data_IF_807678540033
#
_entry.id   IF_807678540033
#
_cell.length_a   1.000
_cell.length_b   1.000
_cell.length_c   1.000
_cell.angle_alpha   90.00
_cell.angle_beta   90.00
_cell.angle_gamma   90.00
#
_symmetry.space_group_name_H-M   'P 1'
#
loop_
_entity.id
_entity.type
_entity.pdbx_description
1 polymer ?
#
# COMPACT_ATOMS: atom_id res chain seq x y z
N UNK A 1 -16.00 -13.69 5.77
CA UNK A 1 -14.72 -12.20 5.08
C UNK A 1 -14.55 -11.80 6.26
N UNK A 2 -13.18 -12.27 5.76
CA UNK A 2 -12.41 -10.96 6.54
C UNK A 2 -11.66 -9.60 6.05
N UNK A 3 -11.66 -8.38 7.04
CA UNK A 3 -10.70 -7.61 6.04
C UNK A 3 -9.23 -7.64 6.03
N UNK A 4 -8.40 -7.62 5.16
CA UNK A 4 -7.42 -6.96 4.75
C UNK A 4 -6.64 -5.92 4.89
N UNK A 5 -5.48 -5.90 5.36
CA UNK A 5 -5.12 -4.01 6.22
C UNK A 5 -3.52 -3.82 5.32
N UNK A 6 -3.39 -2.68 5.04
CA UNK A 6 -2.35 -2.52 4.46
C UNK A 6 -1.79 -1.13 5.41
N UNK A 7 -0.42 -1.19 6.05
CA UNK A 7 -0.32 -0.04 6.43
C UNK A 7 1.08 0.74 5.48
N UNK A 8 0.64 2.05 5.13
CA UNK A 8 1.60 2.52 4.28
C UNK A 8 2.12 4.46 4.16
N UNK A 9 3.35 4.57 4.06
CA UNK A 9 3.88 5.85 4.29
C UNK A 9 3.73 6.32 2.74
N UNK A 10 2.81 7.14 2.39
CA UNK A 10 2.81 8.33 1.59
C UNK A 10 4.11 8.85 1.08
N UNK A 11 5.18 9.54 2.14
CA UNK A 11 6.36 10.31 1.97
C UNK A 11 7.28 9.75 1.45
N UNK A 12 7.43 7.83 2.01
CA UNK A 12 8.47 6.88 1.27
C UNK A 12 7.95 6.37 0.36
N UNK A 13 6.49 6.26 0.08
CA UNK A 13 5.88 5.63 -0.87
C UNK A 13 6.63 4.01 -0.64
N UNK A 14 6.60 3.66 0.29
CA UNK A 14 6.83 2.01 0.82
C UNK A 14 5.26 1.44 1.74
N UNK A 15 5.15 0.25 1.86
CA UNK A 15 3.78 -0.12 2.03
C UNK A 15 4.26 -1.65 2.73
N UNK A 16 3.13 -2.17 3.72
CA UNK A 16 3.38 -3.16 4.49
C UNK A 16 1.85 -3.96 4.49
N UNK A 17 1.80 -5.31 3.68
CA UNK A 17 0.62 -5.98 3.84
C UNK A 17 0.10 -6.94 5.54
N UNK A 18 -0.50 -5.56 5.67
CA UNK A 18 -0.62 -6.52 7.17
C UNK A 18 -1.30 -7.75 7.56
N UNK A 19 -2.21 -8.02 5.68
CA UNK A 19 -3.44 -9.13 5.65
C UNK A 19 -4.83 -8.97 6.95
N UNK A 20 -5.30 -9.59 7.79
CA UNK A 20 -6.44 -9.64 8.71
C UNK A 20 -6.30 -8.54 10.15
N UNK A 21 -4.86 -8.07 10.50
CA UNK A 21 -4.09 -7.43 11.15
C UNK A 21 -4.48 -5.80 11.01
N UNK A 22 -5.11 -4.97 11.67
CA UNK A 22 -5.33 -3.59 11.46
C UNK A 22 -4.01 -2.76 12.04
N UNK A 23 -3.16 -3.36 13.16
CA UNK A 23 -2.44 -3.17 14.24
C UNK A 23 -2.63 -1.63 14.90
N UNK A 24 -3.86 -0.60 14.62
CA UNK A 24 -4.25 -0.23 15.51
C UNK A 24 -5.70 -0.46 15.50
N UNK A 25 -6.51 -0.84 16.19
CA UNK A 25 -7.54 -1.78 16.50
C UNK A 25 -8.75 -0.94 16.44
N UNK A 26 -8.68 0.01 16.69
CA UNK A 26 -9.76 1.50 16.83
C UNK A 26 -9.28 1.86 15.53
N UNK A 27 -8.36 2.61 14.85
CA UNK A 27 -8.54 2.68 14.22
C UNK A 27 -8.51 2.10 12.78
N UNK A 28 -8.85 0.63 12.52
CA UNK A 28 -9.30 -0.33 12.05
C UNK A 28 -10.53 -0.16 11.96
N UNK A 29 -11.28 -0.24 13.04
CA UNK A 29 -12.69 -0.37 13.29
C UNK A 29 -12.80 0.83 12.73
N UNK A 30 -12.90 1.57 12.80
CA UNK A 30 -13.02 3.17 12.68
C UNK A 30 -13.39 2.77 10.60
N UNK A 31 -12.27 2.78 10.15
CA UNK A 31 -11.85 2.71 8.59
C UNK A 31 -12.95 1.86 8.08
N UNK A 32 -13.28 0.69 8.80
CA UNK A 32 -14.51 -0.73 8.36
C UNK A 32 -15.80 0.61 8.65
N UNK A 33 -15.70 0.76 10.06
CA UNK A 33 -17.25 1.87 10.07
C UNK A 33 -17.27 2.64 8.85
N UNK A 34 -16.28 3.25 8.23
CA UNK A 34 -16.60 4.23 7.73
C UNK A 34 -17.07 4.16 6.04
N UNK A 35 -16.34 2.62 5.80
CA UNK A 35 -16.46 2.04 4.51
C UNK A 35 -17.99 1.74 4.28
N UNK A 36 -19.04 1.15 5.47
CA UNK A 36 -19.83 0.53 5.76
C UNK A 36 -20.82 1.86 5.40
N UNK A 37 -21.23 2.62 6.22
CA UNK A 37 -21.66 4.00 6.95
C UNK A 37 -21.24 5.44 6.29
N UNK A 38 -20.43 5.84 5.34
CA UNK A 38 -19.87 6.90 4.72
C UNK A 38 -20.53 8.14 5.14
N UNK A 39 -21.95 8.20 5.34
CA UNK A 39 -22.85 9.36 5.10
C UNK A 39 -22.45 9.76 6.34
N UNK A 40 -22.32 9.01 7.59
CA UNK A 40 -21.84 9.09 9.03
C UNK A 40 -20.75 9.92 9.10
N UNK A 41 -19.87 9.80 8.00
CA UNK A 41 -18.45 10.32 8.31
C UNK A 41 -18.09 11.57 7.16
N UNK A 42 -19.19 11.97 6.74
CA UNK A 42 -18.37 12.79 5.38
C UNK A 42 -17.97 13.92 5.60
N UNK A 43 -17.96 14.45 6.81
CA UNK A 43 -17.20 16.17 7.30
C UNK A 43 -15.97 15.58 8.13
N UNK A 44 -15.30 14.54 8.07
CA UNK A 44 -14.34 14.49 8.78
C UNK A 44 -12.90 14.54 8.00
N UNK A 45 -12.44 15.74 7.78
CA UNK A 45 -11.18 15.85 7.01
C UNK A 45 -10.27 16.08 8.33
N UNK A 46 -10.21 16.73 9.19
CA UNK A 46 -9.26 16.75 10.37
C UNK A 46 -9.31 16.18 11.42
N UNK A 47 -7.67 16.01 12.70
CA UNK A 47 -7.65 15.59 13.37
C UNK A 47 -9.08 16.09 14.55
N UNK A 48 -9.12 17.56 14.25
CA UNK A 48 -10.24 18.06 15.54
C UNK A 48 -11.89 17.35 15.20
N UNK A 49 -11.99 16.78 13.94
CA UNK A 49 -13.17 16.43 13.78
C UNK A 49 -13.25 14.38 13.59
N UNK A 50 -11.93 13.91 13.91
CA UNK A 50 -12.05 12.60 14.06
C UNK A 50 -10.68 12.16 14.86
N UNK A 51 -10.43 11.57 15.43
CA UNK A 51 -9.31 11.09 15.66
C UNK A 51 -8.51 10.30 15.03
N UNK A 52 -9.05 10.10 13.96
CA UNK A 52 -8.26 9.23 12.74
C UNK A 52 -8.90 9.70 11.52
N UNK A 53 -8.25 11.07 10.84
CA UNK A 53 -8.36 11.99 9.50
C UNK A 53 -8.80 11.18 8.92
N UNK A 54 -9.35 11.41 7.60
CA UNK A 54 -9.04 10.51 6.29
C UNK A 54 -7.93 10.54 5.61
N UNK A 55 -6.86 10.06 4.83
CA UNK A 55 -5.85 10.64 4.36
C UNK A 55 -6.28 11.02 2.77
N UNK A 56 -7.58 10.92 2.20
CA UNK A 56 -7.76 11.41 0.90
C UNK A 56 -9.81 11.15 1.42
N UNK A 57 -10.23 12.68 0.68
CA UNK A 57 -11.87 12.73 1.34
C UNK A 57 -12.57 12.13 0.45
N UNK A 58 -12.14 12.21 -0.49
CA UNK A 58 -13.01 11.92 -2.14
C UNK A 58 -13.09 10.93 -3.16
N UNK A 59 -11.93 9.74 -2.30
CA UNK A 59 -11.59 8.73 -2.90
C UNK A 59 -12.82 8.24 -2.49
N UNK A 60 -13.61 6.66 -2.90
CA UNK A 60 -13.96 5.49 -2.96
C UNK A 60 -12.81 4.53 -1.82
N UNK A 61 -12.15 4.69 -2.12
CA UNK A 61 -10.96 3.64 -1.25
C UNK A 61 -10.30 4.51 0.01
N UNK A 62 -11.52 4.03 1.38
CA UNK A 62 -11.30 5.03 2.75
C UNK A 62 -9.78 4.71 2.95
N UNK A 63 -8.86 5.86 2.96
CA UNK A 63 -7.94 5.47 3.99
C UNK A 63 -7.54 6.61 5.22
N UNK A 64 -7.03 6.28 6.47
CA UNK A 64 -6.90 7.04 7.68
C UNK A 64 -5.89 6.77 7.72
N UNK A 65 -5.49 8.26 8.46
CA UNK A 65 -3.92 8.81 8.90
C UNK A 65 -3.60 8.00 10.24
N UNK A 66 -2.59 7.52 10.18
CA UNK A 66 -1.92 7.12 11.66
C UNK A 66 -1.03 7.60 12.06
N UNK A 67 -0.34 7.86 13.16
CA UNK A 67 1.09 8.23 13.47
C UNK A 67 2.18 6.77 13.52
N UNK A 68 3.16 7.43 13.62
CA UNK A 68 4.09 6.07 14.36
C UNK A 68 3.99 6.15 15.91
N UNK A 69 3.31 6.84 17.01
CA UNK A 69 3.20 6.92 17.99
C UNK A 69 2.02 6.18 18.24
N UNK A 70 0.66 6.14 17.46
CA UNK A 70 -0.09 5.01 17.18
C UNK A 70 0.04 3.64 17.61
N UNK A 71 1.16 3.48 16.58
CA UNK A 71 1.48 1.72 16.30
C UNK A 71 2.37 1.39 17.47
N UNK A 72 3.53 2.52 17.97
CA UNK A 72 4.24 1.81 19.08
C UNK A 72 3.52 1.33 20.45
N UNK A 73 2.41 2.08 20.47
CA UNK A 73 1.29 2.28 21.23
C UNK A 73 0.57 0.96 21.38
N UNK A 74 0.06 0.57 20.10
CA UNK A 74 -0.78 -0.38 19.87
C UNK A 74 0.25 -1.77 20.16
N UNK A 75 1.61 -1.73 19.82
CA UNK A 75 2.60 -2.71 19.80
C UNK A 75 2.93 -2.92 21.18
N UNK A 76 2.84 -1.91 21.80
CA UNK A 76 3.17 -1.86 23.45
C UNK A 76 2.11 -2.45 24.34
N UNK A 77 0.95 -2.57 23.65
CA UNK A 77 -0.07 -2.81 24.37
C UNK A 77 -0.33 -4.52 24.37
N UNK A 78 0.92 -5.50 23.79
CA UNK A 78 0.32 -6.98 23.25
C UNK A 78 -0.28 -7.29 21.90
N UNK A 79 0.41 -7.50 21.19
CA UNK A 79 -0.13 -7.31 19.65
C UNK A 79 -0.74 -9.30 19.63
N UNK A 80 -2.08 -9.32 19.07
CA UNK A 80 -3.00 -10.55 19.11
C UNK A 80 -1.86 -11.82 18.57
N UNK A 81 -1.85 -12.44 19.69
CA UNK A 81 -1.01 -14.06 20.00
C UNK A 81 -1.26 -15.24 18.69
N UNK A 82 -1.51 -14.47 17.45
CA UNK A 82 -1.24 -14.95 16.06
C UNK A 82 0.23 -15.36 15.52
N UNK A 83 0.60 -16.47 15.07
CA UNK A 83 2.23 -16.67 14.42
C UNK A 83 2.38 -15.67 13.68
N UNK A 84 1.42 -15.47 12.21
CA UNK A 84 2.39 -14.92 11.71
C UNK A 84 1.82 -12.75 11.51
N UNK A 85 1.23 -12.93 13.04
CA UNK A 85 1.24 -11.86 13.76
C UNK A 85 2.82 -11.52 14.51
N UNK A 86 2.76 -12.64 14.78
CA UNK A 86 4.09 -12.12 15.48
C UNK A 86 5.57 -12.36 14.29
N UNK A 87 5.27 -12.86 13.58
CA UNK A 87 6.25 -12.37 12.04
C UNK A 87 6.38 -11.29 11.48
N UNK A 88 4.99 -10.55 11.60
CA UNK A 88 4.79 -9.03 11.58
C UNK A 88 5.55 -8.21 12.33
N UNK A 89 5.11 -8.63 13.19
CA UNK A 89 5.74 -7.49 14.56
C UNK A 89 6.51 -6.48 14.08
N UNK A 90 8.04 -7.45 13.84
CA UNK A 90 9.22 -6.67 14.23
C UNK A 90 8.93 -5.97 12.77
N UNK A 91 8.72 -6.10 11.67
CA UNK A 91 8.58 -5.19 10.29
C UNK A 91 7.66 -4.28 10.53
N UNK A 92 6.78 -4.23 11.45
CA UNK A 92 5.82 -3.05 11.87
C UNK A 92 6.48 -2.25 12.69
N UNK A 93 7.08 -2.87 13.63
CA UNK A 93 8.10 -1.88 14.58
C UNK A 93 8.92 -1.22 13.51
N UNK A 94 10.07 -2.06 12.97
CA UNK A 94 11.09 -0.90 12.16
C UNK A 94 10.25 -0.06 11.15
N UNK A 95 9.18 -0.77 10.68
CA UNK A 95 8.49 0.39 9.48
C UNK A 95 8.08 1.60 10.51
N UNK A 96 7.06 1.86 11.74
CA UNK A 96 7.05 2.74 12.86
C UNK A 96 8.68 3.96 13.09
N UNK A 97 9.11 2.85 13.48
CA UNK A 97 10.82 3.61 13.79
C UNK A 97 10.97 4.26 12.35
N UNK A 98 11.02 3.93 11.41
CA UNK A 98 11.56 4.57 10.37
C UNK A 98 10.76 5.52 9.42
N UNK A 99 9.51 5.47 9.85
CA UNK A 99 8.44 6.85 9.26
C UNK A 99 8.58 7.51 10.07
N UNK A 100 9.04 7.91 11.35
CA UNK A 100 8.33 8.47 12.65
C UNK A 100 8.72 10.04 12.04
N UNK A 101 7.31 11.22 11.93
CA UNK A 101 7.52 12.32 11.39
C UNK A 101 6.64 12.86 9.92
N UNK A 102 6.69 10.99 9.24
CA UNK A 102 5.84 10.96 7.91
C UNK A 102 4.76 10.71 7.69
N UNK A 103 4.10 10.97 6.81
CA UNK A 103 2.64 10.75 6.72
C UNK A 103 2.04 9.36 6.15
N UNK A 104 2.09 8.52 7.49
CA UNK A 104 1.57 7.16 7.35
C UNK A 104 -0.09 7.29 7.30
N UNK A 105 -0.70 6.13 6.74
CA UNK A 105 -1.88 5.58 6.90
C UNK A 105 -2.18 4.02 6.66
N UNK A 106 -3.19 3.78 7.37
CA UNK A 106 -4.17 2.65 7.18
C UNK A 106 -5.15 2.51 5.92
N UNK A 107 -5.23 1.70 5.58
CA UNK A 107 -6.00 1.08 4.30
C UNK A 107 -6.51 -0.28 4.61
N UNK A 108 -7.72 -0.08 4.19
CA UNK A 108 -8.39 -2.20 3.81
C UNK A 108 -8.71 -2.16 2.79
N UNK A 109 -9.09 -3.35 2.29
CA UNK A 109 -9.48 -4.03 1.12
C UNK A 109 -11.01 -4.23 0.65
N UNK A 110 -12.05 -3.22 1.76
CA UNK A 110 -13.11 -2.72 1.47
C UNK A 110 -13.54 -1.68 0.59
N UNK A 111 -12.37 -0.98 -0.01
CA UNK A 111 -12.35 -0.18 -1.56
C UNK A 111 -12.24 -0.64 -2.21
N UNK A 112 -12.40 0.12 -3.90
CA UNK A 112 -11.84 -0.05 -5.10
C UNK A 112 -10.79 -0.32 -5.25
N UNK A 113 -9.89 -1.79 -5.15
CA UNK A 113 -8.18 -1.49 -5.42
C UNK A 113 -7.84 -0.98 -6.16
N UNK A 114 -8.17 -0.75 -7.37
CA UNK A 114 -7.99 0.15 -8.66
C UNK A 114 -7.74 1.67 -7.97
N UNK A 115 -8.01 2.17 -7.12
CA UNK A 115 -7.88 3.14 -6.69
C UNK A 115 -6.61 3.45 -5.48
N UNK A 116 -5.73 2.21 -4.84
CA UNK A 116 -4.56 2.49 -4.20
C UNK A 116 -3.40 2.83 -5.15
N UNK A 117 -2.63 3.25 -3.77
CA UNK A 117 -1.53 4.27 -4.91
C UNK A 117 -0.79 3.33 -5.62
N UNK A 118 -0.35 1.99 -5.32
CA UNK A 118 0.70 1.21 -5.96
C UNK A 118 -0.09 0.00 -6.93
N UNK A 119 -1.84 0.01 -7.11
CA UNK A 119 -2.48 -0.27 -8.21
C UNK A 119 -1.54 0.36 -9.88
N UNK A 120 -1.09 -0.51 -10.59
CA UNK A 120 -0.85 -0.25 -11.79
C UNK A 120 -1.97 0.94 -12.80
N UNK A 121 -2.66 0.86 -12.41
CA UNK A 121 -4.02 2.02 -12.91
C UNK A 121 -3.52 3.74 -12.31
N UNK A 122 -3.24 3.57 -11.28
CA UNK A 122 -3.08 4.92 -10.47
C UNK A 122 -1.57 5.70 -10.95
N UNK A 123 -1.53 7.03 -10.73
CA UNK A 123 -0.12 8.12 -11.45
C UNK A 123 0.25 7.25 -10.51
N UNK A 124 1.84 7.50 -10.40
CA UNK A 124 2.90 7.20 -9.20
C UNK A 124 3.07 5.96 -8.96
N UNK A 125 2.07 5.22 -8.63
CA UNK A 125 2.41 3.45 -8.52
C UNK A 125 3.98 3.05 -8.59
N UNK A 126 4.54 3.21 -9.88
CA UNK A 126 5.95 3.06 -10.00
C UNK A 126 6.48 3.59 -8.95
N UNK A 127 6.13 4.23 -7.68
CA UNK A 127 7.37 4.68 -7.31
C UNK A 127 6.93 4.14 -5.28
N UNK A 128 5.82 3.41 -5.64
CA UNK A 128 5.83 2.55 -4.59
C UNK A 128 6.63 1.33 -4.38
N UNK A 129 6.82 1.15 -3.36
CA UNK A 129 7.33 -0.22 -2.97
C UNK A 129 6.60 -0.81 -1.84
N UNK A 130 6.65 -2.30 -1.92
CA UNK A 130 6.09 -3.32 -0.89
C UNK A 130 7.33 -4.11 -0.21
N UNK A 131 7.27 -3.34 1.15
CA UNK A 131 8.56 -3.94 2.15
C UNK A 131 7.93 -5.03 2.38
N UNK A 132 9.28 -6.38 1.89
CA UNK A 132 8.95 -7.78 2.49
C UNK A 132 8.24 -8.23 3.53
N UNK A 133 7.50 -9.09 3.50
CA UNK A 133 6.85 -9.72 4.62
C UNK A 133 6.18 -10.67 4.66
N UNK A 134 5.96 -11.61 5.51
CA UNK A 134 4.83 -12.98 5.54
C UNK A 134 4.11 -13.21 4.82
N UNK A 135 3.72 -12.30 4.08
CA UNK A 135 2.07 -11.95 2.86
C UNK A 135 3.05 -10.44 2.03
N UNK A 136 3.03 -11.19 1.02
CA UNK A 136 3.70 -10.11 -0.29
C UNK A 136 2.89 -10.84 -1.41
N UNK A 137 2.28 -9.45 -2.16
CA UNK A 137 1.29 -9.58 -3.13
C UNK A 137 1.85 -8.60 -4.27
N UNK A 138 2.23 -7.71 -4.27
CA UNK A 138 2.67 -6.78 -5.07
C UNK A 138 3.89 -6.85 -5.04
N UNK A 139 5.21 -7.37 -5.20
CA UNK A 139 6.27 -7.98 -5.47
C UNK A 139 6.91 -7.52 -6.51
N UNK A 140 6.08 -7.45 -7.75
CA UNK A 140 6.03 -6.77 -9.51
C UNK A 140 5.66 -5.35 -9.47
N UNK A 141 6.11 -5.11 -8.36
CA UNK A 141 5.84 -3.05 -8.44
C UNK A 141 7.55 -2.67 -9.19
N UNK A 142 7.43 -1.91 -9.77
CA UNK A 142 8.69 -1.77 -10.54
C UNK A 142 9.66 -1.22 -9.18
N UNK A 143 9.87 -0.79 -8.36
CA UNK A 143 10.73 -0.48 -7.03
C UNK A 143 11.41 -1.64 -6.22
N UNK A 144 9.99 -3.00 -6.42
CA UNK A 144 10.62 -4.23 -6.28
C UNK A 144 11.22 -5.24 -6.88
N UNK A 145 11.13 -4.99 -8.40
CA UNK A 145 11.49 -5.86 -9.21
C UNK A 145 13.02 -5.35 -8.90
N UNK A 146 13.22 -3.94 -9.19
CA UNK A 146 14.39 -3.54 -9.53
C UNK A 146 15.70 -3.25 -8.40
N UNK A 147 15.15 -3.00 -7.39
CA UNK A 147 15.55 -2.19 -5.52
C UNK A 147 15.84 -3.71 -4.91
N UNK A 148 15.23 -4.33 -4.64
CA UNK A 148 15.01 -5.76 -4.33
C UNK A 148 15.60 -7.07 -5.11
N UNK A 149 15.06 -7.45 -6.23
CA UNK A 149 15.15 -8.27 -6.92
C UNK A 149 16.71 -7.87 -7.89
N UNK A 150 17.15 -6.59 -8.08
CA UNK A 150 18.09 -6.41 -9.17
C UNK A 150 17.59 -6.50 -10.57
N UNK A 151 16.66 -6.99 -10.47
CA UNK A 151 16.46 -7.22 -12.29
C UNK A 151 16.68 -6.39 -13.08
N UNK A 152 17.22 -6.39 -14.35
CA UNK A 152 17.03 -4.97 -15.37
C UNK A 152 16.89 -5.20 -16.65
N UNK A 153 16.65 -6.71 -17.00
CA UNK A 153 15.66 -7.07 -18.46
C UNK A 153 14.07 -7.92 -17.98
N UNK A 154 13.48 -7.15 -19.44
CA UNK A 154 11.91 -7.62 -19.09
C UNK A 154 11.49 -9.25 -18.71
N UNK A 155 12.39 -9.75 -19.35
CA UNK A 155 12.34 -11.20 -20.09
C UNK A 155 12.49 -11.76 -18.37
N UNK A 156 13.94 -11.53 -17.62
CA UNK A 156 14.15 -11.88 -16.70
C UNK A 156 12.80 -11.93 -15.81
N UNK A 157 12.50 -10.43 -15.66
CA UNK A 157 10.59 -10.41 -14.76
C UNK A 157 9.87 -11.52 -15.24
N UNK A 158 10.04 -11.65 -16.67
CA UNK A 158 8.66 -12.64 -16.77
C UNK A 158 8.83 -14.04 -16.62
N UNK A 159 10.30 -14.65 -16.44
CA UNK A 159 10.72 -15.94 -16.21
C UNK A 159 10.82 -15.52 -14.58
N UNK A 160 11.26 -15.12 -13.64
CA UNK A 160 11.22 -14.84 -12.21
C UNK A 160 9.76 -14.80 -11.45
N UNK A 161 8.51 -13.91 -12.33
CA UNK A 161 7.34 -13.52 -11.94
C UNK A 161 5.85 -14.49 -12.27
N UNK A 162 6.11 -15.53 -13.25
CA UNK A 162 5.47 -16.14 -14.05
C UNK A 162 4.13 -16.96 -13.33
N UNK A 163 4.64 -17.55 -11.67
CA UNK A 163 3.25 -17.90 -11.19
C UNK A 163 2.95 -16.86 -10.47
N UNK A 164 3.32 -15.45 -10.28
CA UNK A 164 2.52 -14.39 -9.26
C UNK A 164 1.93 -13.42 -9.94
N UNK A 165 0.88 -13.04 -9.39
CA UNK A 165 0.26 -11.80 -9.77
C UNK A 165 1.32 -10.22 -9.94
N UNK A 166 0.49 -10.01 -11.32
CA UNK A 166 -0.54 -10.01 -12.41
C UNK A 166 -0.36 -11.69 -13.36
N UNK A 167 1.37 -12.01 -13.27
CA UNK A 167 1.73 -12.53 -14.60
C UNK A 167 0.92 -13.75 -14.81
N UNK A 168 0.17 -14.64 -13.25
CA UNK A 168 -0.06 -15.53 -13.47
C UNK A 168 -1.63 -15.60 -14.31
N UNK A 169 -2.22 -14.33 -14.86
CA UNK A 169 -3.82 -13.88 -15.59
C UNK A 169 -2.84 -12.97 -16.14
N UNK A 170 -2.21 -12.75 -17.26
CA UNK A 170 -1.54 -12.10 -18.49
C UNK A 170 -2.35 -11.61 -19.08
N UNK A 171 -3.30 -12.85 -19.69
CA UNK A 171 -4.18 -13.10 -21.02
C UNK A 171 -5.41 -11.89 -20.24
N UNK A 172 -6.41 -11.80 -18.93
CA UNK A 172 -6.81 -10.97 -18.21
C UNK A 172 -6.37 -9.73 -17.68
N UNK A 173 -5.31 -9.38 -17.67
CA UNK A 173 -4.48 -8.68 -17.22
C UNK A 173 -3.31 -7.54 -18.01
N UNK A 174 -4.00 -7.87 -19.19
CA UNK A 174 -2.44 -7.47 -20.32
C UNK A 174 -2.12 -5.23 -20.13
N UNK A 175 -3.38 -4.86 -19.66
CA UNK A 175 -3.31 -3.44 -19.76
C UNK A 175 -2.49 -2.94 -18.25
N UNK A 176 -2.39 -3.72 -17.48
CA UNK A 176 -1.94 -3.82 -15.67
C UNK A 176 -0.16 -4.17 -16.45
N UNK A 177 0.35 -5.43 -16.68
CA UNK A 177 1.33 -6.37 -17.16
C UNK A 177 1.84 -4.94 -18.02
N UNK A 178 1.34 -4.26 -19.43
CA UNK A 178 1.93 -2.93 -19.82
C UNK A 178 2.50 -1.95 -19.29
N UNK A 179 1.44 -1.54 -18.02
CA UNK A 179 1.67 -0.35 -17.61
C UNK A 179 3.23 -0.93 -16.16
N UNK A 180 3.04 -2.12 -15.89
CA UNK A 180 4.40 -2.15 -15.07
C UNK A 180 5.18 -2.75 -15.83
N UNK A 181 5.67 -3.22 -16.75
CA UNK A 181 6.16 -3.46 -18.00
C UNK A 181 7.03 -2.15 -18.29
N UNK A 182 6.56 -0.93 -18.98
CA UNK A 182 7.06 0.17 -19.13
C UNK A 182 7.19 1.45 -18.13
N UNK A 183 6.42 1.01 -17.01
CA UNK A 183 7.26 1.67 -15.60
C UNK A 183 8.78 1.43 -14.83
N UNK A 184 8.80 -0.19 -15.46
CA UNK A 184 10.12 -0.89 -14.77
C UNK A 184 10.98 -0.43 -16.43
N UNK A 185 10.91 -0.25 -17.34
CA UNK A 185 11.79 -0.40 -18.46
C UNK A 185 12.23 1.60 -17.98
N UNK A 186 11.30 2.14 -18.06
CA UNK A 186 11.69 3.42 -17.13
C UNK A 186 12.62 3.53 -16.53
N UNK A 187 12.42 2.73 -15.43
CA UNK A 187 13.26 3.12 -14.05
C UNK A 187 14.42 2.53 -14.54
N UNK A 188 14.99 1.47 -14.97
CA UNK A 188 16.12 0.72 -15.24
C UNK A 188 17.10 1.75 -16.79
N UNK A 189 16.51 2.61 -17.29
CA UNK A 189 17.01 3.61 -18.79
C UNK A 189 17.28 4.70 -17.88
N UNK A 190 16.79 5.27 -16.81
CA UNK A 190 16.65 6.72 -16.11
C UNK A 190 15.88 7.22 -17.09
N UNK A 191 14.79 6.98 -17.91
CA UNK A 191 14.11 8.13 -18.58
C UNK A 191 13.38 8.73 -17.56
N UNK A 192 13.56 9.80 -17.87
CA UNK A 192 11.85 10.69 -16.82
C UNK A 192 10.62 10.64 -17.46
N UNK A 193 9.58 10.45 -17.26
CA UNK A 193 8.36 10.28 -17.55
C UNK A 193 7.92 11.25 -18.47
N UNK A 194 7.60 11.24 -20.02
CA UNK A 194 6.78 12.20 -20.58
C UNK A 194 6.50 13.17 -20.10
N UNK A 195 6.89 14.25 -19.85
CA UNK A 195 5.40 15.53 -19.27
C UNK A 195 4.75 15.01 -19.87
N UNK A 196 3.60 15.03 -19.29
CA UNK A 196 2.31 15.47 -19.73
C UNK A 196 1.86 16.81 -19.78
N UNK A 197 1.48 17.19 -20.95
CA UNK A 197 1.07 18.32 -21.45
C UNK A 197 0.04 18.73 -20.67
N UNK A 198 -0.25 19.41 -19.55
CA UNK A 198 -1.26 20.49 -19.13
C UNK A 198 -1.47 21.24 -20.68
N UNK A 199 -2.74 20.50 -21.17
CA UNK A 199 -3.10 21.33 -21.99
C UNK A 199 -3.90 22.04 -21.36
N UNK A 200 -3.72 23.26 -21.17
CA UNK A 200 -4.74 24.39 -20.32
C UNK A 200 -6.54 24.54 -21.33
#
# INVERSE_FOLDING_TARGET
MGVDYCLACDTCKEFIELHKWSVVEDAGTFLVHAHYKPHEYESQLSPEDSPYPFADAETRCKKILVTSDDIRRALSAGPPEQDYIRDLTPIVEAFAATHEGHRIFLRCDLGDTDLDPWSPNQPGFADWFEVSGPFQWHHYLPRNLTDTRSLRDWNDVLVEMKDDWPFMYAEDLEEEIHAIRTAFERRITGRAPPETGMED
#
